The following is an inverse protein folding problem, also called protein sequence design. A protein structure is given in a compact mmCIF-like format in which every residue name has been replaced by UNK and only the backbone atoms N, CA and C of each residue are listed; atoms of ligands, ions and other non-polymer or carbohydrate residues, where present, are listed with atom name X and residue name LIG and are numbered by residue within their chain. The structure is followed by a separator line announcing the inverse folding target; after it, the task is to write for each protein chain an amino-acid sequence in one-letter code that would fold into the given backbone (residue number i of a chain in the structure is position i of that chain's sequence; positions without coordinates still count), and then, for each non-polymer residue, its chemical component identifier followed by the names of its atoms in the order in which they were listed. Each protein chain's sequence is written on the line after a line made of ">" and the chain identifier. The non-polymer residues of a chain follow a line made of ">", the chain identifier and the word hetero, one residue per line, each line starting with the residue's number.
data_IF_725075384986
#
_entry.id   IF_725075384986
#
_cell.length_a   1.000
_cell.length_b   1.000
_cell.length_c   1.000
_cell.angle_alpha   90.00
_cell.angle_beta   90.00
_cell.angle_gamma   90.00
#
_symmetry.space_group_name_H-M   'P 1'
#
loop_
_entity.id
_entity.type
_entity.pdbx_description
1 polymer ?
#
# COMPACT_ATOMS: atom_id res chain seq x y z
N UNK A 1 44.89 -2.38 -21.52
CA UNK A 1 43.76 -3.18 -21.89
C UNK A 1 42.71 -2.15 -22.07
N UNK A 2 42.51 -1.90 -23.14
CA UNK A 2 41.55 -1.05 -23.68
C UNK A 2 39.90 -1.69 -23.51
N UNK A 3 39.20 -0.86 -22.49
CA UNK A 3 37.69 -1.83 -22.40
C UNK A 3 37.25 -1.43 -23.65
N UNK A 4 36.68 -2.03 -24.67
CA UNK A 4 36.08 -2.49 -25.70
C UNK A 4 34.67 -2.16 -25.78
N UNK A 5 34.09 -0.86 -25.02
CA UNK A 5 32.51 0.20 -24.87
C UNK A 5 32.02 -0.49 -26.46
N UNK A 6 31.38 -1.57 -26.48
CA UNK A 6 30.71 -1.55 -27.68
C UNK A 6 29.88 -0.59 -27.73
N UNK A 7 30.08 0.02 -28.54
CA UNK A 7 29.70 1.38 -29.10
C UNK A 7 27.96 1.70 -28.93
N UNK A 8 27.47 1.96 -27.89
CA UNK A 8 26.35 2.31 -28.14
C UNK A 8 25.80 3.55 -29.15
N UNK A 9 25.73 3.34 -30.54
CA UNK A 9 25.42 3.81 -31.14
C UNK A 9 24.17 4.83 -31.47
N UNK A 10 24.05 6.13 -31.63
CA UNK A 10 23.19 7.08 -31.45
C UNK A 10 21.63 6.05 -32.74
N UNK A 11 20.37 6.39 -32.87
CA UNK A 11 19.85 6.10 -33.67
C UNK A 11 20.12 6.97 -35.02
N UNK A 12 20.17 6.16 -36.03
CA UNK A 12 20.47 7.28 -37.42
C UNK A 12 19.71 7.20 -38.55
N UNK A 13 19.76 7.69 -39.09
CA UNK A 13 18.40 7.79 -40.17
C UNK A 13 16.33 7.58 -39.55
N UNK A 14 15.91 7.65 -40.71
CA UNK A 14 14.25 7.35 -40.31
C UNK A 14 14.14 5.76 -39.87
N UNK A 15 13.68 5.31 -38.74
CA UNK A 15 13.26 4.10 -38.14
C UNK A 15 11.99 3.47 -39.36
N UNK A 16 11.75 2.49 -39.69
CA UNK A 16 11.09 1.70 -40.39
C UNK A 16 10.26 0.72 -39.91
N UNK A 17 11.12 0.15 -38.84
CA UNK A 17 10.71 -1.12 -37.93
C UNK A 17 11.29 -0.92 -37.03
N UNK A 18 10.45 -1.24 -35.60
CA UNK A 18 11.03 -1.58 -34.19
C UNK A 18 10.17 -2.72 -33.51
N UNK A 19 11.28 -3.53 -32.93
CA UNK A 19 10.78 -4.98 -32.74
C UNK A 19 11.26 -5.54 -30.79
N UNK A 20 10.24 -5.43 -30.64
CA UNK A 20 10.60 -5.56 -28.77
C UNK A 20 10.48 -7.41 -28.85
N UNK A 21 11.15 -8.03 -27.93
CA UNK A 21 11.31 -9.05 -27.17
C UNK A 21 11.20 -8.79 -26.08
N UNK A 22 10.10 -9.55 -25.50
CA UNK A 22 9.80 -9.99 -23.87
C UNK A 22 9.83 -10.78 -23.64
N UNK A 23 10.69 -11.59 -22.91
CA UNK A 23 10.61 -13.11 -22.10
C UNK A 23 10.37 -12.81 -20.22
N UNK A 24 9.26 -13.83 -20.27
CA UNK A 24 9.17 -14.14 -18.59
C UNK A 24 9.24 -14.99 -18.09
N UNK A 25 9.99 -15.61 -17.16
CA UNK A 25 10.53 -16.68 -16.96
C UNK A 25 9.60 -16.97 -15.34
N UNK A 26 8.58 -18.03 -15.55
CA UNK A 26 7.51 -18.48 -14.41
C UNK A 26 8.33 -20.00 -14.58
N UNK A 27 7.52 -20.62 -13.88
CA UNK A 27 7.44 -22.03 -13.84
C UNK A 27 7.17 -22.98 -15.53
N UNK A 28 7.09 -22.23 -16.51
CA UNK A 28 7.36 -22.05 -18.38
C UNK A 28 7.42 -21.05 -18.09
N UNK A 29 8.59 -20.89 -19.74
CA UNK A 29 9.12 -19.83 -20.54
C UNK A 29 8.71 -18.95 -20.96
N UNK A 30 7.27 -17.83 -20.99
CA UNK A 30 7.37 -17.55 -22.38
C UNK A 30 7.76 -16.17 -23.01
N UNK A 31 7.81 -16.24 -24.06
CA UNK A 31 8.29 -14.86 -24.76
C UNK A 31 7.37 -14.67 -25.51
N UNK A 32 7.52 -13.44 -26.27
CA UNK A 32 6.84 -12.50 -27.11
C UNK A 32 7.53 -11.64 -28.07
N UNK A 33 7.01 -11.56 -28.88
CA UNK A 33 7.71 -10.44 -29.95
C UNK A 33 6.68 -9.10 -30.09
N UNK A 34 6.64 -8.24 -30.04
CA UNK A 34 6.14 -7.07 -30.85
C UNK A 34 6.77 -6.51 -32.07
N UNK A 35 5.89 -6.54 -32.81
CA UNK A 35 6.66 -5.56 -34.03
C UNK A 35 6.09 -4.30 -34.44
N UNK A 36 6.59 -3.48 -34.79
CA UNK A 36 5.99 -1.75 -35.26
C UNK A 36 6.58 -2.19 -36.45
N UNK A 37 5.89 -1.97 -37.82
CA UNK A 37 6.27 -1.29 -39.37
C UNK A 37 5.17 -0.05 -39.69
N UNK A 38 5.98 0.92 -40.03
CA UNK A 38 5.80 1.86 -40.44
C UNK A 38 5.54 2.04 -41.74
N UNK A 39 6.24 1.01 -42.76
CA UNK A 39 5.47 1.17 -43.99
C UNK A 39 3.87 0.96 -44.20
N UNK A 40 4.18 -0.21 -43.36
CA UNK A 40 2.97 -1.22 -43.84
C UNK A 40 1.63 -0.44 -42.69
N UNK A 41 2.06 0.30 -41.30
CA UNK A 41 1.07 0.64 -40.39
C UNK A 41 0.71 -0.71 -39.75
N UNK A 42 1.71 -1.45 -39.58
CA UNK A 42 1.21 -2.46 -39.15
C UNK A 42 1.96 -3.33 -37.12
N UNK A 43 1.30 -3.53 -36.63
CA UNK A 43 1.57 -4.24 -34.92
C UNK A 43 1.62 -5.39 -35.89
N UNK A 44 2.57 -6.77 -35.22
CA UNK A 44 2.35 -7.87 -35.47
C UNK A 44 2.76 -7.87 -33.96
N UNK A 45 2.39 -9.39 -33.19
CA UNK A 45 2.44 -9.61 -31.92
C UNK A 45 2.27 -11.01 -32.12
N UNK A 46 3.71 -11.79 -31.88
CA UNK A 46 3.95 -13.59 -31.85
C UNK A 46 4.06 -13.82 -30.02
N UNK A 47 3.39 -14.53 -29.95
CA UNK A 47 3.62 -15.39 -28.75
C UNK A 47 3.74 -16.82 -29.29
N UNK A 48 5.40 -17.36 -28.54
CA UNK A 48 5.71 -18.50 -28.82
C UNK A 48 5.59 -19.93 -27.96
N UNK A 49 4.90 -18.93 -26.62
CA UNK A 49 4.84 -20.12 -25.46
C UNK A 49 3.56 -19.69 -24.47
N UNK A 50 2.17 -19.99 -24.61
CA UNK A 50 2.01 -21.32 -25.52
C UNK A 50 2.12 -20.53 -26.87
N UNK A 51 1.93 -21.95 -27.57
CA UNK A 51 2.14 -21.33 -28.87
C UNK A 51 0.64 -21.33 -29.69
N UNK A 52 0.43 -19.94 -30.63
CA UNK A 52 -0.49 -20.18 -31.52
C UNK A 52 -1.40 -18.86 -31.56
N UNK A 53 -0.77 -17.93 -30.93
CA UNK A 53 -2.00 -15.97 -31.53
C UNK A 53 -0.79 -15.46 -32.18
N UNK A 54 -0.29 -15.17 -32.89
CA UNK A 54 -0.01 -14.35 -34.02
C UNK A 54 -0.89 -13.29 -34.41
N UNK A 55 -1.36 -12.44 -34.04
CA UNK A 55 -1.99 -11.18 -34.31
C UNK A 55 -1.71 -10.09 -34.56
N UNK A 56 -2.12 -10.03 -35.76
CA UNK A 56 -1.52 -8.73 -36.77
C UNK A 56 -3.09 -7.51 -36.52
N UNK A 57 -2.41 -6.25 -36.29
CA UNK A 57 -3.10 -5.06 -36.44
C UNK A 57 -3.11 -3.95 -37.00
N UNK A 58 -3.91 -3.40 -37.70
CA UNK A 58 -3.48 -1.99 -38.42
C UNK A 58 -3.55 -1.07 -37.19
N UNK A 59 -2.47 0.20 -37.52
CA UNK A 59 -3.01 1.13 -36.60
C UNK A 59 -2.44 2.51 -37.19
N UNK A 60 -2.95 3.76 -36.72
CA UNK A 60 -2.96 5.10 -37.15
C UNK A 60 -2.07 5.45 -37.20
N UNK A 61 -0.76 6.14 -38.18
CA UNK A 61 0.69 6.52 -38.08
C UNK A 61 0.81 7.14 -36.89
N UNK A 62 0.18 8.43 -36.16
CA UNK A 62 0.79 9.00 -35.20
C UNK A 62 0.42 7.96 -33.79
N UNK A 63 -0.06 6.95 -33.97
CA UNK A 63 0.59 5.85 -32.82
C UNK A 63 2.04 5.20 -32.92
N UNK A 64 2.69 5.16 -33.62
CA UNK A 64 4.00 5.00 -33.96
C UNK A 64 4.72 5.83 -33.82
N UNK A 65 4.59 7.00 -34.55
CA UNK A 65 5.18 8.30 -34.08
C UNK A 65 5.50 8.54 -32.30
N UNK A 66 4.10 8.42 -31.76
CA UNK A 66 4.26 8.73 -30.02
C UNK A 66 5.14 7.29 -29.34
N UNK A 67 4.67 6.04 -30.05
CA UNK A 67 5.39 5.26 -29.29
C UNK A 67 7.14 5.06 -29.65
N UNK A 68 7.46 5.41 -30.63
CA UNK A 68 8.81 5.76 -31.36
C UNK A 68 9.18 6.92 -30.21
N UNK A 69 8.80 7.88 -30.32
CA UNK A 69 9.38 8.81 -28.77
C UNK A 69 9.72 7.71 -27.75
N UNK A 70 9.00 7.59 -27.18
CA UNK A 70 9.10 6.57 -25.52
C UNK A 70 10.30 5.12 -25.94
N UNK A 71 10.13 4.85 -27.01
CA UNK A 71 10.96 3.61 -27.39
C UNK A 71 12.00 4.09 -27.19
N UNK A 72 12.50 5.63 -27.95
CA UNK A 72 13.78 6.09 -28.35
C UNK A 72 14.09 6.50 -27.10
N UNK A 73 13.58 7.56 -25.79
CA UNK A 73 13.68 7.56 -25.17
C UNK A 73 14.38 6.35 -23.81
N UNK A 74 13.90 5.01 -24.25
CA UNK A 74 14.28 3.66 -23.55
C UNK A 74 15.64 3.48 -24.35
N UNK A 75 15.95 3.73 -25.14
CA UNK A 75 17.19 3.28 -26.03
C UNK A 75 17.72 4.26 -25.85
N UNK A 76 17.68 5.35 -25.46
CA UNK A 76 18.82 6.03 -25.08
C UNK A 76 19.28 6.53 -23.56
N UNK A 77 18.57 6.00 -22.68
CA UNK A 77 18.57 6.16 -21.18
C UNK A 77 18.69 4.85 -20.48
N UNK A 78 18.53 3.46 -21.39
CA UNK A 78 18.35 2.54 -19.93
C UNK A 78 19.52 1.45 -20.83
N UNK A 79 20.43 1.37 -20.42
CA UNK A 79 21.76 0.62 -20.36
C UNK A 79 21.80 0.01 -19.17
N UNK A 80 21.39 -1.19 -18.73
CA UNK A 80 22.19 -2.05 -18.15
C UNK A 80 23.04 -3.35 -17.86
N UNK A 81 24.02 -3.07 -17.98
CA UNK A 81 25.14 -4.20 -17.69
C UNK A 81 24.24 -5.42 -16.69
N UNK A 82 22.71 -5.55 -16.56
CA UNK A 82 22.42 -6.64 -15.95
C UNK A 82 22.13 -7.63 -16.89
N UNK A 83 23.22 -8.75 -16.21
CA UNK A 83 23.05 -10.11 -17.03
C UNK A 83 22.10 -11.15 -17.34
N UNK A 84 20.38 -10.24 -17.38
CA UNK A 84 19.64 -11.03 -17.81
C UNK A 84 19.26 -9.99 -18.92
N UNK A 85 19.05 -10.75 -20.11
CA UNK A 85 17.70 -10.30 -21.45
C UNK A 85 16.82 -10.78 -20.84
N UNK A 86 15.80 -10.38 -20.09
CA UNK A 86 14.69 -10.68 -20.01
C UNK A 86 14.12 -9.47 -21.51
N UNK A 87 14.22 -8.48 -21.69
CA UNK A 87 14.05 -8.16 -22.92
C UNK A 87 14.78 -7.54 -24.15
N UNK A 88 14.51 -7.33 -25.23
CA UNK A 88 15.32 -6.74 -26.41
C UNK A 88 14.10 -5.82 -27.13
N UNK A 89 15.60 -4.73 -27.47
CA UNK A 89 14.80 -3.76 -28.50
C UNK A 89 15.45 -3.73 -29.73
N UNK A 90 14.57 -3.63 -31.11
CA UNK A 90 15.64 -3.83 -31.85
C UNK A 90 14.76 -2.89 -32.73
N UNK A 91 16.10 -1.94 -33.07
CA UNK A 91 15.41 -0.90 -34.20
C UNK A 91 15.91 -1.14 -35.74
N UNK A 92 14.97 -1.10 -36.41
CA UNK A 92 16.19 -1.17 -38.31
C UNK A 92 15.80 0.09 -38.69
N UNK A 93 16.99 1.01 -39.44
CA UNK A 93 16.30 1.86 -40.33
C UNK A 93 16.06 1.87 -41.74
N UNK A 94 15.44 2.67 -42.52
CA UNK A 94 15.98 3.01 -43.72
C UNK A 94 16.31 1.86 -44.67
N UNK A 95 17.48 2.23 -44.04
CA UNK A 95 18.93 1.46 -45.08
C UNK A 95 19.18 0.11 -44.59
N UNK A 96 18.27 -0.59 -43.30
CA UNK A 96 18.51 -1.88 -42.79
C UNK A 96 19.55 -2.23 -42.04
N UNK A 97 19.94 -1.26 -41.41
CA UNK A 97 21.27 -0.88 -39.82
C UNK A 97 20.16 -1.48 -39.08
N UNK A 98 20.63 -1.60 -38.05
CA UNK A 98 20.10 -2.83 -37.02
C UNK A 98 20.80 -1.59 -35.61
N UNK A 99 20.08 -1.70 -34.91
CA UNK A 99 20.33 -0.58 -33.59
C UNK A 99 19.77 -1.50 -32.27
N UNK A 100 20.62 -2.05 -31.37
CA UNK A 100 19.90 -2.63 -30.07
C UNK A 100 20.17 -2.01 -28.52
N UNK A 101 19.03 -2.48 -27.96
CA UNK A 101 19.16 -2.69 -26.71
C UNK A 101 18.62 -3.50 -25.77
N UNK A 102 18.99 -3.61 -24.57
CA UNK A 102 18.51 -4.85 -23.66
C UNK A 102 17.95 -4.63 -21.94
N UNK A 103 17.74 -5.26 -21.35
CA UNK A 103 17.87 -5.65 -19.80
C UNK A 103 16.43 -6.29 -19.62
N UNK A 104 16.57 -5.86 -18.07
CA UNK A 104 15.65 -6.65 -17.04
C UNK A 104 14.05 -6.22 -16.85
N UNK A 105 13.42 -7.03 -16.61
CA UNK A 105 11.86 -6.66 -16.43
C UNK A 105 11.91 -6.32 -15.48
N UNK A 106 11.42 -4.91 -15.29
CA UNK A 106 11.18 -3.93 -14.06
C UNK A 106 9.93 -3.85 -13.30
N UNK A 107 9.65 -4.23 -12.24
CA UNK A 107 7.81 -4.19 -12.28
C UNK A 107 7.74 -3.07 -11.56
N UNK A 108 8.02 -1.86 -11.24
CA UNK A 108 8.03 -0.19 -11.57
C UNK A 108 8.71 0.53 -11.33
N UNK A 109 8.20 1.88 -11.78
CA UNK A 109 9.18 2.81 -12.41
C UNK A 109 8.95 3.18 -13.83
N UNK A 110 9.89 3.67 -14.26
CA UNK A 110 9.65 4.45 -15.54
C UNK A 110 9.26 3.36 -16.83
N UNK A 111 9.92 2.05 -16.70
CA UNK A 111 9.27 1.01 -17.83
C UNK A 111 8.20 0.54 -17.33
N UNK A 112 8.05 0.93 -16.09
CA UNK A 112 6.40 0.52 -16.15
C UNK A 112 5.14 1.07 -16.28
N UNK A 113 5.48 2.42 -16.40
CA UNK A 113 4.74 3.71 -16.64
C UNK A 113 4.51 3.38 -18.57
N UNK A 114 5.76 3.43 -19.10
CA UNK A 114 5.76 3.62 -20.72
C UNK A 114 4.77 1.59 -21.18
N UNK A 115 4.95 0.97 -20.34
CA UNK A 115 4.53 -0.49 -20.76
C UNK A 115 3.02 -0.14 -21.04
N UNK A 116 2.77 0.35 -19.40
CA UNK A 116 1.03 0.77 -19.24
C UNK A 116 0.38 1.82 -20.39
N UNK A 117 1.38 2.67 -20.91
CA UNK A 117 0.87 3.56 -22.00
C UNK A 117 1.09 2.79 -23.32
N UNK A 118 2.06 1.90 -23.27
CA UNK A 118 2.04 1.19 -24.60
C UNK A 118 0.72 0.52 -24.81
N UNK A 119 0.21 -0.52 -23.53
CA UNK A 119 -0.97 -1.29 -23.26
C UNK A 119 -2.34 -0.51 -23.73
N UNK A 120 -2.06 0.76 -23.08
CA UNK A 120 -3.04 1.92 -23.41
C UNK A 120 -3.84 2.05 -25.08
N UNK A 121 -2.50 2.37 -25.41
CA UNK A 121 -2.48 2.89 -26.67
C UNK A 121 -2.99 1.92 -27.76
N UNK A 122 -2.65 0.69 -27.37
CA UNK A 122 -3.13 -0.05 -28.19
C UNK A 122 -4.18 -1.22 -27.70
N UNK A 123 -4.90 -0.87 -26.65
CA UNK A 123 -5.69 -1.33 -25.99
C UNK A 123 -5.75 -2.69 -25.73
N UNK A 124 -4.57 -3.45 -25.59
CA UNK A 124 -4.01 -4.75 -25.03
C UNK A 124 -3.30 -5.04 -23.64
N UNK A 125 -4.06 -4.92 -22.60
CA UNK A 125 -3.77 -5.67 -21.37
C UNK A 125 -2.72 -6.46 -21.02
N UNK A 126 -2.63 -7.25 -22.07
CA UNK A 126 -1.86 -8.60 -22.13
C UNK A 126 -0.45 -8.35 -22.26
N UNK A 127 0.15 -7.43 -23.04
CA UNK A 127 1.71 -7.34 -23.71
C UNK A 127 2.58 -7.38 -22.48
N UNK A 128 3.49 -7.99 -22.55
CA UNK A 128 4.46 -8.45 -21.79
C UNK A 128 5.50 -6.82 -21.49
N UNK A 129 5.69 -6.18 -22.67
CA UNK A 129 6.58 -5.13 -22.78
C UNK A 129 7.63 -5.27 -21.68
N UNK A 130 7.71 -3.72 -21.38
CA UNK A 130 9.23 -4.04 -20.22
C UNK A 130 9.30 -4.91 -19.09
N UNK A 131 8.34 -4.21 -18.72
CA UNK A 131 7.40 -4.62 -17.14
C UNK A 131 7.17 -6.71 -17.31
N UNK A 132 6.86 -6.95 -18.32
CA UNK A 132 6.45 -8.04 -18.06
C UNK A 132 4.69 -8.25 -18.27
N UNK A 133 4.09 -7.52 -17.47
CA UNK A 133 2.43 -7.47 -17.50
C UNK A 133 2.46 -7.92 -15.76
N UNK A 134 2.94 -7.06 -14.52
CA UNK A 134 2.92 -7.85 -13.58
C UNK A 134 1.38 -7.81 -13.02
N UNK A 135 0.82 -8.27 -12.26
CA UNK A 135 -0.25 -7.99 -11.16
C UNK A 135 0.18 -6.78 -10.44
N UNK A 136 -0.74 -6.27 -10.29
CA UNK A 136 -0.89 -4.71 -9.24
C UNK A 136 -2.06 -4.49 -8.60
N UNK A 137 -2.01 -3.56 -7.54
CA UNK A 137 -2.97 -3.13 -6.51
C UNK A 137 -3.69 -2.88 -7.22
N UNK A 138 -5.65 -2.49 -8.32
CA UNK A 138 -6.29 -1.40 -8.56
C UNK A 138 -7.02 -0.75 -7.30
N UNK A 139 -7.15 -1.88 -6.38
CA UNK A 139 -8.16 -0.97 -5.70
C UNK A 139 -8.27 -1.51 -4.19
N UNK A 140 -7.86 -0.70 -3.04
CA UNK A 140 -8.42 -1.55 -1.72
C UNK A 140 -9.38 -0.28 -1.22
N UNK A 141 -10.24 -0.98 -0.33
CA UNK A 141 -11.32 -0.76 0.42
C UNK A 141 -11.21 -1.05 1.91
N UNK A 142 -11.34 -0.04 2.67
CA UNK A 142 -11.06 -0.37 4.09
C UNK A 142 -12.28 0.06 4.75
N UNK A 143 -13.08 -0.64 5.75
CA UNK A 143 -13.94 -0.77 6.61
C UNK A 143 -13.44 -0.48 8.06
N UNK A 144 -14.17 0.19 8.81
CA UNK A 144 -14.19 0.65 10.21
C UNK A 144 -15.41 0.61 10.61
N UNK A 145 -15.59 0.06 11.73
CA UNK A 145 -16.71 0.21 12.75
C UNK A 145 -16.19 -0.27 14.23
N UNK A 146 -17.34 1.26 14.86
CA UNK A 146 -16.82 1.05 16.01
C UNK A 146 -18.19 1.19 17.31
N UNK A 147 -18.52 0.40 17.90
CA UNK A 147 -19.76 0.70 19.16
C UNK A 147 -18.92 0.91 20.24
N UNK A 148 -19.20 2.38 20.53
CA UNK A 148 -18.71 2.63 22.07
C UNK A 148 -19.76 2.57 22.61
N UNK A 149 -19.27 1.85 24.15
CA UNK A 149 -20.65 2.00 25.05
C UNK A 149 -19.98 3.13 26.07
N UNK A 150 -20.65 4.23 25.83
CA UNK A 150 -20.61 5.84 26.97
C UNK A 150 -21.75 4.83 28.13
N UNK A 151 -21.60 5.46 29.29
CA UNK A 151 -22.63 5.44 29.81
C UNK A 151 -23.90 4.89 30.41
N UNK A 152 -23.99 3.68 30.39
CA UNK A 152 -25.57 3.10 30.91
C UNK A 152 -26.51 3.41 30.00
N UNK A 153 -26.69 4.16 28.81
CA UNK A 153 -28.00 4.64 27.73
C UNK A 153 -27.49 4.52 26.35
N UNK A 154 -26.61 5.44 25.86
CA UNK A 154 -25.91 5.87 24.57
C UNK A 154 -24.95 4.59 24.30
N UNK A 155 -25.00 3.76 22.95
CA UNK A 155 -24.09 3.20 22.01
C UNK A 155 -24.08 4.06 20.79
N UNK A 156 -22.85 4.86 21.17
CA UNK A 156 -22.12 5.31 19.78
C UNK A 156 -21.63 4.89 18.55
N UNK A 157 -22.38 4.49 17.80
CA UNK A 157 -22.09 4.03 16.56
C UNK A 157 -21.59 4.50 15.49
N UNK A 158 -20.38 4.60 15.25
CA UNK A 158 -19.38 4.83 14.25
C UNK A 158 -18.85 4.23 13.05
N UNK A 159 -18.34 4.71 11.56
CA UNK A 159 -18.19 3.73 10.71
C UNK A 159 -17.19 4.75 9.98
N UNK A 160 -16.13 4.40 9.48
CA UNK A 160 -15.61 4.67 8.64
C UNK A 160 -15.00 3.56 7.54
N UNK A 161 -14.95 4.19 6.11
CA UNK A 161 -14.85 3.75 5.05
C UNK A 161 -13.72 4.68 4.15
N UNK A 162 -12.63 4.35 3.52
CA UNK A 162 -11.57 4.47 2.53
C UNK A 162 -11.56 3.56 1.44
N UNK A 163 -11.94 4.42 -0.03
CA UNK A 163 -11.84 3.70 -1.11
C UNK A 163 -10.80 4.36 -1.89
N UNK A 164 -9.60 4.06 -1.94
CA UNK A 164 -8.23 3.57 -2.74
C UNK A 164 -8.54 3.37 -4.12
N UNK A 165 -8.98 4.36 -5.29
CA UNK A 165 -9.24 3.84 -6.62
C UNK A 165 -8.01 3.96 -7.67
N UNK A 166 -7.50 2.99 -8.54
CA UNK A 166 -6.67 3.39 -9.33
C UNK A 166 -7.51 4.03 -10.40
N UNK A 167 -8.63 3.32 -10.92
CA UNK A 167 -9.99 3.81 -12.08
C UNK A 167 -9.52 5.27 -12.46
N UNK A 168 -10.41 5.67 -10.77
CA UNK A 168 -10.96 6.95 -10.95
C UNK A 168 -9.58 7.37 -10.03
N UNK A 169 -8.74 7.07 -10.14
CA UNK A 169 -7.35 8.21 -9.44
C UNK A 169 -7.92 8.99 -8.19
N UNK A 170 -8.29 8.43 -7.25
CA UNK A 170 -9.03 8.83 -5.84
C UNK A 170 -8.70 8.22 -5.06
N UNK A 171 -9.01 9.02 -3.60
CA UNK A 171 -9.51 8.13 -2.24
C UNK A 171 -11.00 8.97 -1.93
N UNK A 172 -11.42 8.10 -1.46
CA UNK A 172 -13.06 8.47 -1.13
C UNK A 172 -12.54 8.22 0.55
N UNK A 173 -13.02 9.26 1.24
CA UNK A 173 -13.31 9.20 2.45
C UNK A 173 -14.72 9.01 2.98
N UNK A 174 -15.03 7.88 4.00
CA UNK A 174 -16.62 8.31 4.18
C UNK A 174 -16.70 8.20 5.96
N UNK A 175 -16.88 9.37 6.96
CA UNK A 175 -17.21 9.16 7.63
C UNK A 175 -18.78 9.15 8.42
N UNK A 176 -19.28 8.36 9.14
CA UNK A 176 -20.65 8.37 10.03
C UNK A 176 -20.48 8.18 11.19
N UNK A 177 -20.56 9.24 12.24
CA UNK A 177 -20.77 9.22 13.52
C UNK A 177 -22.45 9.25 13.69
N UNK A 178 -22.74 8.22 14.58
CA UNK A 178 -24.20 8.72 15.06
C UNK A 178 -24.92 8.67 13.41
N UNK A 179 -26.55 8.54 13.54
CA UNK A 179 -27.47 9.23 12.07
C UNK A 179 -27.11 10.13 12.02
N UNK A 180 -26.48 11.29 12.49
CA UNK A 180 -26.49 12.55 12.56
C UNK A 180 -25.29 13.50 11.83
N UNK A 181 -24.37 12.60 12.06
CA UNK A 181 -22.95 13.34 11.02
C UNK A 181 -22.65 12.14 10.40
N UNK A 182 -22.72 12.81 8.71
CA UNK A 182 -22.16 12.09 7.65
C UNK A 182 -21.41 13.18 6.85
N UNK A 183 -20.00 12.65 7.01
CA UNK A 183 -19.11 13.50 6.39
C UNK A 183 -18.55 12.25 4.93
N UNK A 184 -18.08 13.24 3.57
CA UNK A 184 -17.78 12.41 2.91
C UNK A 184 -16.58 13.77 1.70
N UNK A 185 -15.31 12.93 2.09
CA UNK A 185 -13.87 13.77 1.27
C UNK A 185 -13.74 12.72 0.24
N UNK A 186 -13.45 13.69 -1.13
CA UNK A 186 -13.05 12.86 -2.22
C UNK A 186 -11.80 13.48 -2.73
N UNK A 187 -11.01 12.99 -2.73
CA UNK A 187 -9.35 13.58 -3.52
C UNK A 187 -9.33 12.88 -4.58
N UNK A 188 -9.45 13.81 -5.44
CA UNK A 188 -8.99 13.18 -6.74
C UNK A 188 -7.01 13.84 -7.18
N UNK A 189 -6.45 12.47 -7.15
CA UNK A 189 -4.76 12.73 -7.13
C UNK A 189 -4.43 11.83 -8.56
N UNK A 190 -4.45 12.46 -9.22
CA UNK A 190 -3.86 11.95 -10.57
C UNK A 190 -2.44 11.00 -10.34
N UNK A 191 -2.05 10.02 -11.00
CA UNK A 191 -0.75 9.16 -11.01
C UNK A 191 -0.48 9.32 -9.70
N UNK A 192 -0.65 9.77 -8.28
CA UNK A 192 -0.41 9.56 -7.10
C UNK A 192 -0.96 8.53 -6.38
N UNK A 193 -2.26 8.23 -6.87
CA UNK A 193 -3.06 7.37 -6.28
C UNK A 193 -2.12 6.13 -7.00
N UNK A 194 -2.34 5.86 -8.27
CA UNK A 194 -1.69 4.51 -9.26
C UNK A 194 -0.14 4.75 -8.41
N UNK A 195 0.61 5.39 -7.80
CA UNK A 195 2.14 5.14 -7.69
C UNK A 195 1.81 4.78 -6.02
N UNK A 196 1.28 5.42 -5.06
CA UNK A 196 0.77 4.71 -3.65
C UNK A 196 0.32 3.48 -4.27
N UNK A 197 -0.65 2.45 -4.90
CA UNK A 197 -0.94 1.55 -5.29
C UNK A 197 0.14 0.43 -5.37
N UNK A 198 1.18 1.22 -5.91
CA UNK A 198 2.22 0.30 -6.89
C UNK A 198 3.23 -0.04 -5.99
N UNK A 199 3.36 0.37 -4.71
CA UNK A 199 4.10 0.13 -3.52
C UNK A 199 3.31 -0.76 -2.44
N UNK A 200 2.02 -1.24 -2.60
CA UNK A 200 1.47 -2.08 -1.96
C UNK A 200 1.69 -3.25 -2.73
N UNK A 201 1.95 -4.43 -1.86
CA UNK A 201 1.86 -5.79 -2.64
C UNK A 201 0.60 -6.57 -3.05
N UNK A 202 0.78 -7.26 -4.02
CA UNK A 202 -0.63 -7.78 -4.51
C UNK A 202 -0.93 -9.22 -3.08
N UNK A 203 0.45 -9.27 -2.46
CA UNK A 203 0.12 -10.53 -1.04
C UNK A 203 0.28 -9.85 -0.09
N UNK A 204 -0.47 -8.30 0.10
CA UNK A 204 -0.79 -7.14 1.07
C UNK A 204 -1.65 -7.87 2.15
N UNK A 205 -1.92 -7.96 3.46
CA UNK A 205 -2.75 -8.12 4.89
C UNK A 205 -2.51 -9.67 4.45
N UNK A 206 -1.45 -10.03 3.94
CA UNK A 206 -1.80 -11.75 3.66
C UNK A 206 -2.00 -12.45 5.36
N UNK A 207 -1.58 -11.77 6.44
CA UNK A 207 -1.01 -12.35 8.03
C UNK A 207 -1.54 -11.38 8.59
N UNK A 208 -2.50 -12.16 9.56
CA UNK A 208 -2.63 -11.78 10.84
C UNK A 208 -2.67 -12.58 12.08
N UNK A 209 -1.71 -12.14 13.15
CA UNK A 209 -1.21 -12.99 14.23
C UNK A 209 -2.60 -13.72 15.41
N UNK A 210 -3.56 -12.71 14.92
CA UNK A 210 -4.72 -13.09 16.26
C UNK A 210 -4.69 -12.31 17.52
N UNK A 211 -5.57 -12.64 18.70
CA UNK A 211 -5.61 -12.22 19.82
C UNK A 211 -5.46 -13.97 20.54
N UNK A 212 -4.35 -14.02 21.52
CA UNK A 212 -4.87 -14.71 22.29
C UNK A 212 -6.59 -14.93 22.97
N UNK A 213 -6.83 -16.74 23.11
CA UNK A 213 -8.17 -16.94 23.57
C UNK A 213 -8.56 -16.90 25.28
N UNK A 214 -7.80 -16.07 25.71
CA UNK A 214 -8.28 -15.50 27.09
C UNK A 214 -8.03 -14.07 27.50
N UNK A 215 -8.24 -13.27 26.20
CA UNK A 215 -8.05 -11.75 26.07
C UNK A 215 -9.56 -11.55 26.63
N UNK A 216 -9.46 -10.27 27.51
CA UNK A 216 -10.74 -9.65 28.47
C UNK A 216 -11.56 -8.58 26.82
N UNK A 217 -12.86 -8.73 27.38
CA UNK A 217 -13.46 -7.86 26.96
C UNK A 217 -13.07 -6.24 26.98
N UNK A 218 -12.79 -5.64 25.48
CA UNK A 218 -12.42 -4.43 25.53
C UNK A 218 -13.79 -3.92 25.95
N UNK A 219 -13.49 -2.69 26.83
CA UNK A 219 -14.75 -2.49 27.84
C UNK A 219 -15.31 -0.43 27.16
N UNK A 220 -13.87 -0.26 25.95
CA UNK A 220 -14.28 0.52 25.28
C UNK A 220 -15.27 0.31 24.18
N UNK A 221 -15.75 -0.75 24.12
CA UNK A 221 -16.28 -1.33 23.17
C UNK A 221 -15.78 -1.87 21.81
N UNK A 222 -16.70 -2.46 21.47
CA UNK A 222 -16.52 -3.67 19.97
C UNK A 222 -15.89 -2.16 19.17
N UNK A 223 -14.60 -3.03 18.33
CA UNK A 223 -14.07 -1.93 17.03
C UNK A 223 -13.76 -3.19 16.42
N UNK A 224 -14.09 -3.37 14.73
CA UNK A 224 -14.18 -4.28 13.50
C UNK A 224 -13.61 -3.29 12.68
N UNK A 225 -12.96 -3.99 12.08
CA UNK A 225 -12.51 -3.61 10.29
C UNK A 225 -12.73 -5.00 9.25
N UNK A 226 -12.80 -4.46 8.27
CA UNK A 226 -12.89 -5.06 6.83
C UNK A 226 -11.88 -4.05 6.12
N UNK A 227 -10.98 -5.03 5.10
CA UNK A 227 -9.91 -4.61 4.11
C UNK A 227 -10.40 -5.90 3.21
N UNK A 228 -10.61 -5.13 2.16
CA UNK A 228 -10.82 -5.58 0.76
C UNK A 228 -9.42 -4.76 -0.75
N UNK A 229 -9.01 -5.87 -1.14
CA UNK A 229 -7.91 -5.91 -2.18
C UNK A 229 -8.43 -6.52 -3.42
N UNK A 230 -8.69 -5.75 -4.45
CA UNK A 230 -8.57 -6.39 -5.46
C UNK A 230 -7.41 -5.91 -6.37
N UNK A 231 -6.86 -7.15 -7.20
CA UNK A 231 -5.94 -6.25 -8.19
C UNK A 231 -6.30 -6.33 -9.44
N UNK A 232 -5.12 -6.28 -10.13
CA UNK A 232 -5.27 -5.91 -12.19
C UNK A 232 -5.92 -6.92 -12.65
N UNK A 233 -5.16 -8.19 -12.32
CA UNK A 233 -6.13 -9.40 -12.98
C UNK A 233 -7.04 -10.36 -12.04
N UNK A 234 -8.02 -9.55 -11.21
CA UNK A 234 -9.27 -9.42 -11.04
C UNK A 234 -9.06 -10.83 -9.33
N UNK A 235 -7.98 -10.57 -9.23
CA UNK A 235 -7.68 -11.25 -7.77
C UNK A 235 -8.36 -10.25 -6.76
N UNK A 236 -9.37 -11.01 -5.97
CA UNK A 236 -10.10 -10.54 -4.78
C UNK A 236 -9.17 -11.09 -3.24
N UNK A 237 -9.49 -10.17 -2.60
CA UNK A 237 -8.99 -10.95 -1.19
C UNK A 237 -9.71 -9.77 0.13
N UNK A 238 -10.17 -10.43 0.68
CA UNK A 238 -11.12 -9.93 1.99
C UNK A 238 -10.49 -10.36 3.36
N UNK A 239 -10.09 -9.30 4.31
CA UNK A 239 -9.53 -9.86 5.62
C UNK A 239 -10.48 -9.22 6.58
N UNK A 240 -10.97 -9.74 7.77
CA UNK A 240 -11.83 -8.94 8.70
C UNK A 240 -11.61 -9.16 9.96
N UNK A 241 -11.44 -8.75 11.02
CA UNK A 241 -11.10 -8.77 12.64
C UNK A 241 -10.99 -7.84 13.35
N UNK A 242 -10.57 -8.02 15.07
CA UNK A 242 -10.75 -6.63 15.53
C UNK A 242 -9.99 -6.03 15.26
N UNK A 243 -10.23 -4.84 15.61
CA UNK A 243 -9.48 -3.61 14.96
C UNK A 243 -8.35 -3.18 16.61
N UNK A 244 -7.43 -3.66 16.69
CA UNK A 244 -6.51 -3.82 17.39
C UNK A 244 -5.35 -4.53 17.01
N UNK A 245 -4.16 -4.18 17.60
CA UNK A 245 -2.30 -4.90 17.22
C UNK A 245 -2.60 -5.92 16.88
N UNK A 246 -3.07 -7.22 17.10
CA UNK A 246 -2.92 -8.70 16.95
C UNK A 246 -3.99 -9.04 16.10
N UNK A 247 -5.20 -8.37 16.34
CA UNK A 247 -6.38 -8.69 15.18
C UNK A 247 -6.56 -7.90 14.28
N UNK A 248 -5.26 -7.03 13.74
CA UNK A 248 -4.76 -6.13 12.56
C UNK A 248 -3.46 -7.40 11.65
N UNK A 249 -3.99 -7.02 10.12
CA UNK A 249 -2.71 -7.50 9.67
C UNK A 249 -1.63 -7.09 9.86
N UNK A 250 -0.19 -7.95 9.75
CA UNK A 250 1.17 -7.11 10.61
C UNK A 250 1.41 -6.50 9.74
N UNK A 251 1.46 -6.53 8.34
CA UNK A 251 2.27 -5.12 7.28
C UNK A 251 0.82 -3.75 7.54
N UNK A 252 -0.14 -4.31 8.43
CA UNK A 252 -0.89 -2.44 8.26
C UNK A 252 -0.19 -1.49 9.09
N UNK A 253 0.63 -1.53 10.55
CA UNK A 253 1.09 0.25 10.69
C UNK A 253 2.13 0.74 9.61
N UNK A 254 2.44 0.21 8.97
CA UNK A 254 3.59 0.73 7.47
C UNK A 254 2.58 1.35 6.27
N UNK A 255 1.22 0.27 6.59
CA UNK A 255 0.39 0.80 5.18
C UNK A 255 -0.46 2.34 5.76
N UNK A 256 -0.71 2.15 7.04
CA UNK A 256 -1.71 2.81 7.72
C UNK A 256 -0.76 3.96 7.55
N UNK A 257 0.43 4.36 7.76
CA UNK A 257 1.51 5.82 7.84
C UNK A 257 1.74 5.92 7.02
N UNK A 258 2.13 5.49 5.62
CA UNK A 258 2.16 5.88 4.35
C UNK A 258 1.09 6.74 3.87
N UNK A 259 -0.46 5.68 4.03
CA UNK A 259 -1.63 6.64 3.69
C UNK A 259 -2.07 7.46 4.35
N UNK A 260 -1.75 8.18 5.87
CA UNK A 260 -1.76 8.78 7.00
C UNK A 260 -1.35 10.41 6.10
N UNK A 261 0.05 9.45 5.82
CA UNK A 261 1.02 10.78 5.63
C UNK A 261 0.78 11.23 4.17
N UNK A 262 0.25 10.68 3.10
CA UNK A 262 -0.68 11.06 1.70
C UNK A 262 -1.64 11.54 1.77
N UNK A 263 -2.63 11.39 3.16
CA UNK A 263 -3.55 12.31 3.40
C UNK A 263 -3.69 13.12 4.27
N UNK A 264 -3.15 13.70 5.17
CA UNK A 264 -2.24 14.25 5.79
C UNK A 264 -2.11 16.03 4.79
N UNK A 265 -1.64 15.57 4.00
CA UNK A 265 -1.16 16.85 2.93
C UNK A 265 -2.83 17.82 2.53
N UNK A 266 -3.86 16.91 2.40
CA UNK A 266 -5.09 17.30 1.65
C UNK A 266 -5.81 17.49 2.94
N UNK A 267 -5.47 17.59 4.14
CA UNK A 267 -6.61 17.73 5.78
C UNK A 267 -7.77 16.57 5.66
N UNK A 268 -7.25 15.25 5.07
CA UNK A 268 -8.10 14.40 5.23
C UNK A 268 -7.50 13.71 6.47
N UNK A 269 -8.44 13.04 7.45
CA UNK A 269 -7.93 12.30 8.62
C UNK A 269 -8.80 10.95 8.72
N UNK A 270 -8.62 9.77 9.27
CA UNK A 270 -9.32 8.86 9.68
C UNK A 270 -9.10 8.17 10.53
N UNK A 271 -9.62 7.90 11.17
CA UNK A 271 -9.62 7.34 12.90
C UNK A 271 -8.75 5.91 12.52
N UNK A 272 -9.36 5.30 11.74
CA UNK A 272 -8.18 4.07 11.16
C UNK A 272 -7.03 3.88 10.88
N UNK A 273 -6.97 5.48 10.88
CA UNK A 273 -5.31 5.57 10.64
C UNK A 273 -4.39 6.13 11.97
N UNK A 274 -5.18 6.24 13.04
CA UNK A 274 -4.07 6.82 13.97
C UNK A 274 -3.86 5.66 14.85
N UNK A 275 -2.62 6.06 14.79
CA UNK A 275 -1.82 4.62 16.01
C UNK A 275 -2.24 4.26 16.90
N UNK A 276 -2.65 5.26 17.61
CA UNK A 276 -3.76 5.36 19.11
C UNK A 276 -4.30 4.73 19.08
N UNK A 277 -5.53 3.93 17.95
CA UNK A 277 -6.45 2.76 17.82
C UNK A 277 -5.69 1.73 17.88
N UNK A 278 -5.32 1.79 16.42
CA UNK A 278 -4.33 0.21 16.10
C UNK A 278 -3.38 -0.87 16.51
N UNK A 279 -2.84 0.18 17.14
CA UNK A 279 -1.50 -0.22 18.41
C UNK A 279 -2.17 -0.94 19.29
N UNK A 280 -3.54 -0.31 19.47
CA UNK A 280 -3.82 -1.22 21.01
C UNK A 280 -4.19 -2.79 21.18
N UNK A 281 -2.96 -3.15 22.53
CA UNK A 281 -3.00 -4.54 22.31
C UNK A 281 -4.48 -4.80 23.70
N UNK A 282 -5.07 -5.85 22.85
CA UNK A 282 -6.25 -6.92 24.06
C UNK A 282 -5.47 -7.47 25.27
N UNK A 283 -6.06 -6.82 26.40
CA UNK A 283 -5.50 -7.53 28.11
C UNK A 283 -6.16 -9.13 28.09
N UNK A 284 -4.70 -9.98 28.37
CA UNK A 284 -5.51 -11.15 28.80
C UNK A 284 -5.72 -11.06 30.28
N UNK A 285 -6.52 -11.91 31.00
CA UNK A 285 -6.62 -12.43 32.12
C UNK A 285 -6.07 -12.58 33.29
N UNK A 286 -4.78 -12.75 32.83
CA UNK A 286 -3.33 -13.18 33.54
C UNK A 286 -2.63 -11.53 34.16
N UNK A 287 -2.77 -10.38 33.30
CA UNK A 287 -1.85 -9.16 33.24
C UNK A 287 -2.64 -8.17 34.13
N UNK A 288 -1.62 -7.63 34.48
CA UNK A 288 -1.38 -6.58 34.79
C UNK A 288 -1.87 -5.45 33.86
N UNK A 289 -2.51 -4.00 34.89
CA UNK A 289 -2.87 -2.95 33.59
C UNK A 289 -1.41 -2.09 34.16
N UNK A 290 -0.76 -1.63 33.58
CA UNK A 290 0.75 -0.89 33.69
C UNK A 290 0.35 0.63 32.63
N UNK A 291 -0.28 2.00 33.63
CA UNK A 291 0.18 3.14 32.57
C UNK A 291 0.81 4.23 33.31
N UNK A 292 1.64 4.48 31.96
CA UNK A 292 2.56 5.83 31.95
C UNK A 292 2.11 7.03 32.03
N UNK A 293 2.01 7.66 32.71
CA UNK A 293 1.80 9.26 33.62
C UNK A 293 2.63 10.09 33.32
N UNK A 294 2.35 11.00 32.69
CA UNK A 294 2.93 12.46 32.86
C UNK A 294 2.18 13.46 33.38
N UNK A 295 3.11 14.61 34.03
CA UNK A 295 2.45 15.48 34.93
C UNK A 295 2.70 16.95 34.65
N UNK A 296 3.58 16.79 33.55
CA UNK A 296 3.96 18.37 32.71
C UNK A 296 4.34 18.24 31.40
N UNK A 297 4.39 19.38 30.60
CA UNK A 297 4.88 19.55 29.33
C UNK A 297 6.25 19.03 29.07
N UNK A 298 7.46 18.53 30.13
CA UNK A 298 8.73 18.67 29.89
C UNK A 298 9.33 17.45 30.74
N UNK A 299 8.28 16.48 31.61
CA UNK A 299 8.50 15.41 32.66
C UNK A 299 8.50 14.07 31.61
N UNK A 300 9.50 13.00 33.03
CA UNK A 300 9.61 11.96 32.10
C UNK A 300 8.07 11.19 32.85
N UNK A 301 7.38 10.46 31.62
CA UNK A 301 6.54 9.52 32.52
C UNK A 301 6.71 8.85 33.93
N UNK A 302 5.70 8.55 34.83
CA UNK A 302 5.92 7.78 35.68
C UNK A 302 4.78 6.82 35.34
N UNK A 303 5.55 5.13 36.20
CA UNK A 303 4.50 4.02 35.57
C UNK A 303 3.68 3.43 36.84
N UNK A 304 2.72 3.63 36.54
CA UNK A 304 1.23 3.61 37.43
C UNK A 304 0.65 1.80 37.26
N UNK A 305 0.35 1.40 38.61
CA UNK A 305 -0.74 0.37 38.18
C UNK A 305 -2.45 1.04 37.86
N UNK A 306 -3.16 0.32 37.29
CA UNK A 306 -4.80 0.60 37.13
C UNK A 306 -5.43 -0.72 37.63
N UNK A 307 -6.25 -0.69 38.56
CA UNK A 307 -7.36 -2.11 39.05
C UNK A 307 -8.18 -2.29 37.66
N UNK A 308 -8.94 -1.09 37.25
CA UNK A 308 -9.75 -1.58 36.45
C UNK A 308 -9.41 -1.34 34.50
N UNK A 309 -9.55 -1.40 33.45
CA UNK A 309 -9.18 -1.30 32.06
C UNK A 309 -10.18 -0.79 31.13
N UNK A 310 -9.97 0.87 31.66
CA UNK A 310 -11.03 1.85 31.41
C UNK A 310 -9.90 2.75 30.58
N UNK A 311 -9.15 3.22 31.06
CA UNK A 311 -8.17 3.80 30.26
C UNK A 311 -7.38 3.86 29.24
N UNK A 312 -7.40 5.01 28.58
CA UNK A 312 -6.86 5.41 27.11
C UNK A 312 -5.63 6.67 27.28
N UNK A 313 -5.20 6.40 25.97
CA UNK A 313 -4.11 7.48 25.89
C UNK A 313 -4.69 8.60 26.01
N UNK A 314 -4.53 9.81 26.68
CA UNK A 314 -4.99 11.39 27.14
C UNK A 314 -5.51 11.32 27.77
N UNK A 315 -6.24 10.40 28.64
CA UNK A 315 -6.81 10.03 29.56
C UNK A 315 -6.37 11.12 31.04
N UNK A 316 -6.82 12.02 31.70
CA UNK A 316 -6.71 12.53 32.82
C UNK A 316 -6.86 11.68 34.06
N UNK A 317 -5.89 11.87 34.72
CA UNK A 317 -6.06 10.73 36.21
C UNK A 317 -6.00 11.22 37.20
N UNK A 318 -6.17 10.82 38.05
CA UNK A 318 -5.98 11.30 39.78
C UNK A 318 -4.87 9.74 40.10
N UNK A 319 -3.34 10.09 40.79
CA UNK A 319 -2.17 9.29 40.76
C UNK A 319 -2.00 9.16 42.79
N UNK A 320 -2.04 8.13 42.77
CA UNK A 320 -2.30 7.84 44.31
C UNK A 320 -0.23 8.34 45.25
N UNK A 321 -0.51 9.67 46.16
CA UNK A 321 0.49 10.41 46.44
C UNK A 321 0.98 11.43 45.65
N UNK A 322 0.12 11.77 44.84
CA UNK A 322 0.99 13.08 43.85
C UNK A 322 -0.77 13.94 43.25
N UNK A 323 -0.56 14.82 43.87
CA UNK A 323 -1.49 15.82 44.04
C UNK A 323 -2.14 16.43 42.95
N UNK A 324 -1.07 16.48 41.63
CA UNK A 324 -1.45 17.16 40.29
C UNK A 324 -2.53 15.98 39.71
N UNK A 325 -3.33 16.45 38.66
CA UNK A 325 -3.57 15.55 37.36
C UNK A 325 -2.83 14.80 36.49
N UNK A 326 -2.47 13.83 36.43
CA UNK A 326 -1.45 13.47 35.31
C UNK A 326 -2.06 12.95 34.05
N UNK A 327 -1.93 12.69 32.88
CA UNK A 327 -2.32 12.60 31.40
C UNK A 327 -1.46 11.02 30.88
N UNK A 328 -2.32 10.08 30.59
CA UNK A 328 -2.21 8.74 30.19
C UNK A 328 -0.96 8.96 28.93
N UNK A 329 0.26 8.84 28.41
CA UNK A 329 0.76 8.79 27.35
C UNK A 329 0.93 7.56 26.97
N UNK A 330 0.58 6.02 27.83
CA UNK A 330 0.20 5.02 27.65
C UNK A 330 0.07 3.88 28.01
N UNK A 331 -0.71 2.97 27.39
CA UNK A 331 -1.40 1.88 28.41
C UNK A 331 -0.42 0.23 28.23
N UNK A 332 0.00 -0.37 29.31
CA UNK A 332 0.91 -1.61 28.96
C UNK A 332 0.53 -2.96 29.33
N UNK A 333 -0.21 -3.94 29.00
CA UNK A 333 0.06 -4.72 29.67
C UNK A 333 0.90 -6.18 30.22
N UNK A 334 1.03 -6.38 31.03
CA UNK A 334 2.15 -7.54 31.86
C UNK A 334 2.14 -8.41 32.52
N UNK A 335 2.01 -9.83 32.56
CA UNK A 335 2.23 -10.52 33.59
C UNK A 335 3.07 -10.31 35.00
N UNK A 336 2.70 -10.49 36.16
CA UNK A 336 3.08 -10.28 37.48
C UNK A 336 4.37 -10.33 37.32
N UNK A 337 4.96 -11.47 36.66
CA UNK A 337 6.54 -11.77 36.91
C UNK A 337 7.25 -11.49 35.20
N UNK A 338 6.38 -10.46 34.57
CA UNK A 338 7.30 -9.62 33.62
C UNK A 338 6.95 -8.63 33.81
N UNK A 339 6.85 -8.24 34.93
CA UNK A 339 6.33 -6.21 35.30
C UNK A 339 7.54 -5.72 34.99
N UNK A 340 7.27 -4.68 34.16
CA UNK A 340 8.52 -3.87 34.11
C UNK A 340 9.02 -2.87 35.27
N UNK A 341 8.51 -2.67 36.20
CA UNK A 341 8.92 -2.13 37.35
C UNK A 341 9.08 -3.07 39.07
N UNK A 342 9.38 -2.86 40.06
CA UNK A 342 8.71 -3.49 41.33
C UNK A 342 7.55 -2.79 41.48
N UNK A 343 6.52 -3.87 41.67
CA UNK A 343 5.46 -3.70 42.59
C UNK A 343 5.17 -3.65 44.17
N UNK A 344 6.78 -3.38 44.62
CA UNK A 344 6.33 -3.12 45.65
C UNK A 344 6.19 -1.72 46.46
N UNK A 345 6.34 -0.70 45.52
CA UNK A 345 6.26 0.37 45.96
C UNK A 345 5.61 1.18 44.58
N UNK A 346 4.88 0.61 43.50
CA UNK A 346 4.32 1.30 42.68
C UNK A 346 3.10 1.54 42.58
N UNK A 347 2.59 3.26 42.78
CA UNK A 347 1.78 3.70 42.47
C UNK A 347 0.58 3.26 41.87
N UNK A 348 -0.93 3.06 42.29
CA UNK A 348 -2.02 3.25 41.63
C UNK A 348 -2.54 4.43 41.41
N UNK A 349 -3.24 4.27 39.92
CA UNK A 349 -4.38 4.89 39.64
C UNK A 349 -5.38 5.11 40.10
N UNK A 350 -6.29 6.35 40.76
CA UNK A 350 -7.13 6.24 41.79
C UNK A 350 -8.74 6.83 40.99
N UNK A 351 -8.30 7.20 40.06
CA UNK A 351 -9.62 7.17 38.97
C UNK A 351 -9.07 8.31 37.38
N UNK A 352 -10.13 8.41 36.55
CA UNK A 352 -10.12 9.12 35.85
C UNK A 352 -10.56 10.63 36.35
N UNK A 353 -10.15 11.62 35.91
CA UNK A 353 -10.42 13.34 36.34
C UNK A 353 -11.25 13.31 35.06
N UNK A 354 -12.90 13.59 35.31
CA UNK A 354 -13.67 14.21 34.26
C UNK A 354 -13.70 15.62 34.65
N UNK A 355 -13.20 16.63 33.65
CA UNK A 355 -13.77 18.00 33.73
C UNK A 355 -15.01 18.13 33.63
N UNK A 356 -15.90 18.63 34.30
CA UNK A 356 -17.46 19.09 34.58
C UNK A 356 -17.56 20.34 33.52
#
# INVERSE_FOLDING_TARGET
>A
MENDFGTHRPLEGKIKKVTLYSRKKRSTIFEQILELNDEKATIEIVNHNPPGMGDEYLFPNPAFDGVMGDLKDVYETFFEKSGRDDWKLVFVNEAGEEFETHGALQKSGRLSSISDMIRSMFKRNDLLVFDGNPDKVDRIELLFNRCLNFSNEEIVDSSERIVIDRASEAIVVQRNTFDRLKVRSNVQLAGIVSNFLDDVSVNAFSRVEGNPADVCENPAGEQNYLIRLETKFGRKKEVKGSFDKRGLPVDWPKFAEKLNYLLYYYGVAGEILNPFNYEKVLRCKDELIFCNVCFDDSGSAIMCLADEDQYEFGDCVYVEGIDEIGQIESVEYHKKEDAPVSLRKIRHILGKYDDF
#
